data_IF_016574787806
#
_entry.id   IF_016574787806
#
_cell.length_a   1.000
_cell.length_b   1.000
_cell.length_c   1.000
_cell.angle_alpha   90.00
_cell.angle_beta   90.00
_cell.angle_gamma   90.00
#
_symmetry.space_group_name_H-M   'P 1'
#
loop_
_entity.id
_entity.type
_entity.pdbx_description
1 polymer ?
#
# COMPACT_ATOMS: atom_id res chain seq x y z
N UNK A 1 0.45 10.17 3.95
CA UNK A 1 0.80 8.56 3.68
C UNK A 1 1.01 8.76 2.44
N UNK A 2 2.23 7.74 2.18
CA UNK A 2 2.96 8.03 0.62
C UNK A 2 2.49 6.75 -0.11
N UNK A 3 2.47 6.72 -1.07
CA UNK A 3 1.61 6.42 -2.23
C UNK A 3 2.26 4.39 -2.37
N UNK A 4 3.21 4.32 -1.30
CA UNK A 4 3.60 2.92 -1.17
C UNK A 4 2.72 2.10 -0.43
N UNK A 5 2.74 3.00 0.56
CA UNK A 5 1.18 1.89 1.22
C UNK A 5 -0.12 1.79 0.87
N UNK A 6 -0.07 2.69 -0.02
CA UNK A 6 -1.62 2.64 -1.13
C UNK A 6 -1.28 1.00 -1.93
N UNK A 7 -0.51 1.29 -2.45
CA UNK A 7 0.21 0.05 -3.08
C UNK A 7 0.47 -0.90 -2.64
N UNK A 8 1.07 -1.58 -1.58
CA UNK A 8 0.73 -2.58 -0.19
C UNK A 8 -0.69 -2.76 -0.19
N UNK A 9 -1.45 -1.91 0.28
CA UNK A 9 -2.82 -2.40 0.15
C UNK A 9 -3.38 -2.77 -0.42
N UNK A 10 -3.64 -2.64 -1.90
CA UNK A 10 -3.81 -2.90 -3.01
C UNK A 10 -3.51 -3.90 -3.62
N UNK A 11 -2.18 -4.56 -3.03
CA UNK A 11 -1.70 -5.82 -3.27
C UNK A 11 -2.11 -7.07 -2.90
N UNK A 12 -3.33 -6.89 -2.03
CA UNK A 12 -3.90 -7.96 -1.19
C UNK A 12 -4.91 -8.86 -2.51
N UNK A 13 -5.01 -10.00 -2.41
CA UNK A 13 -5.63 -11.01 -3.26
C UNK A 13 -7.13 -10.74 -3.18
N UNK A 14 -7.69 -10.21 -2.03
CA UNK A 14 -9.18 -9.67 -1.86
C UNK A 14 -9.40 -8.39 -2.78
N UNK A 15 -8.58 -7.79 -3.56
CA UNK A 15 -8.75 -6.47 -4.22
C UNK A 15 -9.39 -5.80 -3.45
N UNK A 16 -8.87 -4.87 -1.82
CA UNK A 16 -9.72 -4.08 -1.54
C UNK A 16 -9.95 -2.61 -2.10
N UNK A 17 -10.86 -1.83 -1.77
CA UNK A 17 -11.46 -0.29 -2.27
C UNK A 17 -10.63 0.43 -0.96
N UNK A 18 -9.62 0.80 -1.11
CA UNK A 18 -9.36 1.90 -0.15
C UNK A 18 -10.06 3.16 -0.51
N UNK A 19 -10.91 3.61 1.33
CA UNK A 19 -11.26 5.22 1.35
C UNK A 19 -10.10 5.51 2.30
N UNK A 20 -10.23 7.08 0.97
CA UNK A 20 -9.49 8.18 1.46
C UNK A 20 -10.36 8.95 1.83
N UNK A 21 -9.94 9.27 3.48
CA UNK A 21 -10.64 10.01 4.33
C UNK A 21 -9.90 11.40 4.40
N UNK A 22 -9.17 11.62 3.96
CA UNK A 22 -8.68 13.14 3.78
C UNK A 22 -8.88 14.06 2.10
N UNK A 23 -9.18 15.24 3.52
CA UNK A 23 -9.33 16.50 2.73
C UNK A 23 -8.18 17.23 1.80
N UNK A 24 -6.95 16.80 1.79
CA UNK A 24 -5.93 17.43 0.95
C UNK A 24 -5.89 16.26 -0.38
N UNK A 25 -6.22 17.34 -1.53
CA UNK A 25 -5.48 17.18 -2.59
C UNK A 25 -4.18 15.80 -2.82
N UNK A 26 -3.25 16.40 -1.98
CA UNK A 26 -2.57 15.61 -2.48
C UNK A 26 -2.12 13.65 -2.12
N UNK A 27 -3.14 13.69 -1.11
CA UNK A 27 -3.13 12.52 -0.54
C UNK A 27 -3.65 11.40 -1.76
N UNK A 28 -4.96 12.34 -2.10
CA UNK A 28 -5.85 11.62 -3.16
C UNK A 28 -4.62 11.72 -4.47
N UNK A 29 -4.05 12.03 -4.60
CA UNK A 29 -3.37 11.91 -5.98
C UNK A 29 -2.19 11.02 -5.61
N UNK A 30 -1.61 10.56 -4.52
CA UNK A 30 -0.89 9.64 -4.24
C UNK A 30 -1.63 8.13 -4.32
N UNK A 31 -2.80 8.12 -3.71
CA UNK A 31 -3.33 7.19 -3.68
C UNK A 31 -3.65 6.55 -5.22
N UNK A 32 -4.39 7.45 -5.93
CA UNK A 32 -4.36 6.99 -7.70
C UNK A 32 -2.73 6.73 -8.33
N UNK A 33 -1.67 7.44 -7.59
CA UNK A 33 -0.75 7.26 -8.38
C UNK A 33 -0.01 5.74 -8.21
N UNK A 34 -0.87 5.11 -7.04
CA UNK A 34 -0.71 4.12 -6.47
C UNK A 34 -1.18 2.98 -7.15
N UNK A 35 -2.17 3.09 -7.61
CA UNK A 35 -2.39 1.57 -8.87
C UNK A 35 -1.19 1.60 -9.93
N UNK A 36 -0.58 2.28 -10.35
CA UNK A 36 0.59 2.07 -11.14
C UNK A 36 1.86 1.64 -10.82
N UNK A 37 1.88 1.23 -9.36
CA UNK A 37 2.62 0.66 -8.70
C UNK A 37 3.12 -0.50 -8.59
N UNK A 38 4.22 -1.02 -9.69
CA UNK A 38 4.76 -2.54 -9.38
C UNK A 38 5.46 -2.78 -8.36
N UNK A 39 4.67 -3.72 -7.15
CA UNK A 39 5.42 -4.41 -5.97
C UNK A 39 5.54 -5.37 -6.10
N UNK A 40 7.02 -5.71 -6.20
CA UNK A 40 7.00 -7.64 -5.92
C UNK A 40 7.08 -7.93 -4.66
N UNK A 41 6.68 -8.97 -4.24
CA UNK A 41 5.99 -9.99 -3.21
C UNK A 41 7.18 -9.86 -2.14
N UNK A 42 8.86 -9.82 -2.51
CA UNK A 42 9.52 -9.57 -1.52
C UNK A 42 9.41 -8.00 -0.82
N UNK A 43 8.86 -7.13 -1.62
CA UNK A 43 8.91 -5.50 -1.46
C UNK A 43 7.61 -5.45 -0.11
N UNK A 44 6.86 -6.48 -0.78
CA UNK A 44 5.24 -6.48 0.14
C UNK A 44 5.72 -6.98 1.41
N UNK A 45 6.56 -8.17 1.34
CA UNK A 45 6.71 -8.87 2.97
C UNK A 45 8.10 -8.33 3.55
N UNK A 46 8.67 -7.19 3.18
CA UNK A 46 9.36 -6.12 4.02
C UNK A 46 8.71 -5.32 4.75
N UNK A 47 8.05 -4.35 4.04
CA UNK A 47 6.26 -3.41 4.64
C UNK A 47 5.84 -4.43 5.91
N UNK A 48 5.39 -5.55 5.63
CA UNK A 48 4.71 -6.36 6.58
C UNK A 48 5.71 -6.63 7.52
N UNK A 49 7.21 -7.12 7.64
CA UNK A 49 8.16 -7.09 8.35
C UNK A 49 8.04 -6.14 9.15
N UNK A 50 8.77 -4.91 8.56
CA UNK A 50 9.04 -3.82 9.36
C UNK A 50 7.93 -3.45 10.17
N UNK A 51 6.64 -3.78 9.71
CA UNK A 51 5.35 -3.23 10.64
C UNK A 51 5.23 -4.14 11.99
N UNK A 52 5.19 -5.30 11.41
CA UNK A 52 5.07 -6.64 13.03
C UNK A 52 6.11 -6.57 13.23
N UNK A 53 7.45 -6.52 13.31
CA UNK A 53 9.05 -6.95 14.03
C UNK A 53 9.26 -8.19 13.55
N UNK A 54 8.62 -9.12 12.94
CA UNK A 54 8.84 -10.32 12.70
C UNK A 54 8.72 -11.17 11.26
N UNK A 55 9.15 -11.87 10.65
CA UNK A 55 9.07 -12.79 9.01
C UNK A 55 7.66 -13.09 9.35
N UNK A 56 7.33 -13.77 8.07
CA UNK A 56 5.96 -14.69 7.95
C UNK A 56 6.81 -16.07 8.24
N UNK A 57 5.50 -16.95 9.19
CA UNK A 57 5.78 -18.68 9.37
C UNK A 57 6.21 -19.43 7.91
#
# INVERSE_FOLDING_TARGET
MNRWLYAWVLRLPSQPLPIIGSGKIERVRAAVEAETLKMTRQQWFRIRKAALGYDVP
#
